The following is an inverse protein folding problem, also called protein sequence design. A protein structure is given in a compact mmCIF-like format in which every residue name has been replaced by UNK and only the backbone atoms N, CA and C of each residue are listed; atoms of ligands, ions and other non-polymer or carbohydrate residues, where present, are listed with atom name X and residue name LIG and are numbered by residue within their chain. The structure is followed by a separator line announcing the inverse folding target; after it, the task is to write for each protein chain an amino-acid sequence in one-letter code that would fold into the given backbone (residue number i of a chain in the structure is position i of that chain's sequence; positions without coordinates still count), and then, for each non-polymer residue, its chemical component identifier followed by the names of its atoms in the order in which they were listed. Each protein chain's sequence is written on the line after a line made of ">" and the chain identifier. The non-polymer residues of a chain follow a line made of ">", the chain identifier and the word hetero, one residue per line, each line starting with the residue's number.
data_IF_051940820019
#
_entry.id   IF_051940820019
#
_cell.length_a   1.000
_cell.length_b   1.000
_cell.length_c   1.000
_cell.angle_alpha   90.00
_cell.angle_beta   90.00
_cell.angle_gamma   90.00
#
_symmetry.space_group_name_H-M   'P 1'
#
loop_
_entity.id
_entity.type
_entity.pdbx_description
1 polymer ?
#
# COMPACT_ATOMS: atom_id res chain seq x y z
N UNK A 1 68.43 42.78 1.61
CA UNK A 1 67.33 42.07 2.45
C UNK A 1 65.96 42.78 2.01
N UNK A 2 64.87 41.73 1.83
CA UNK A 2 63.38 41.76 1.71
C UNK A 2 63.16 42.27 0.22
N UNK A 3 63.06 41.22 -0.73
CA UNK A 3 62.15 40.37 -1.25
C UNK A 3 61.12 41.77 -2.52
N UNK A 4 61.41 41.46 -3.27
CA UNK A 4 60.60 40.67 -4.86
C UNK A 4 59.33 40.86 -5.25
N UNK A 5 59.05 41.58 -5.95
CA UNK A 5 59.14 41.94 -7.37
C UNK A 5 57.94 40.96 -8.00
N UNK A 6 57.33 41.79 -8.38
CA UNK A 6 56.19 41.57 -9.82
C UNK A 6 55.02 40.77 -10.26
N UNK A 7 53.86 41.15 -10.71
CA UNK A 7 53.13 39.96 -11.31
C UNK A 7 53.27 39.68 -12.33
N UNK A 8 52.22 38.65 -13.33
CA UNK A 8 51.50 38.32 -13.85
C UNK A 8 50.77 37.08 -13.52
N UNK A 9 49.55 37.28 -14.23
CA UNK A 9 48.76 35.81 -14.04
C UNK A 9 48.16 35.89 -15.32
N UNK A 10 48.45 34.61 -16.00
CA UNK A 10 47.93 34.38 -17.57
C UNK A 10 47.50 33.08 -17.26
N UNK A 11 45.80 33.18 -17.88
CA UNK A 11 45.45 31.90 -18.14
C UNK A 11 46.47 30.56 -18.66
N UNK A 12 45.99 29.30 -17.81
CA UNK A 12 45.65 28.18 -18.58
C UNK A 12 45.42 26.98 -18.08
N UNK A 13 44.07 26.55 -18.34
CA UNK A 13 43.06 25.78 -18.22
C UNK A 13 44.00 24.05 -18.39
N UNK A 14 43.73 23.45 -17.78
CA UNK A 14 44.17 22.05 -17.74
C UNK A 14 43.60 21.00 -16.85
N UNK A 15 42.80 20.31 -17.63
CA UNK A 15 42.33 18.78 -17.52
C UNK A 15 42.50 18.34 -15.86
N UNK A 16 41.48 18.12 -15.80
CA UNK A 16 40.96 17.10 -14.31
C UNK A 16 40.15 15.52 -14.88
N UNK A 17 41.44 14.99 -15.43
CA UNK A 17 41.23 13.72 -15.24
C UNK A 17 41.27 12.90 -13.65
N UNK A 18 40.59 12.70 -12.87
CA UNK A 18 39.76 11.92 -11.71
C UNK A 18 39.01 10.75 -12.34
N UNK A 19 39.66 9.66 -12.20
CA UNK A 19 38.64 8.42 -12.47
C UNK A 19 38.10 7.92 -11.45
N UNK A 20 36.55 8.33 -11.69
CA UNK A 20 35.49 7.74 -11.04
C UNK A 20 34.77 6.86 -12.10
N UNK A 21 35.38 5.56 -12.17
CA UNK A 21 34.53 4.41 -13.14
C UNK A 21 35.44 3.06 -12.00
N UNK A 22 34.75 3.27 -10.49
CA UNK A 22 34.72 1.91 -9.97
C UNK A 22 34.14 1.75 -8.94
N UNK A 23 32.57 1.97 -9.42
CA UNK A 23 31.46 1.74 -8.34
C UNK A 23 30.71 0.77 -8.85
N UNK A 24 30.25 -0.31 -8.79
CA UNK A 24 28.94 -1.34 -9.00
C UNK A 24 29.32 -1.95 -10.44
N UNK A 25 30.59 -3.12 -9.72
CA UNK A 25 30.21 -4.64 -10.85
C UNK A 25 28.89 -4.86 -10.98
N UNK A 26 27.87 -4.66 -11.51
CA UNK A 26 26.43 -5.30 -10.93
C UNK A 26 26.84 -6.44 -11.81
N UNK A 27 27.22 -7.71 -11.07
CA UNK A 27 26.91 -9.30 -11.58
C UNK A 27 25.93 -9.46 -12.01
N UNK A 28 25.75 -9.36 -13.09
CA UNK A 28 25.00 -10.00 -14.32
C UNK A 28 24.90 -11.83 -14.16
N UNK A 29 23.96 -12.21 -13.48
CA UNK A 29 24.10 -13.54 -14.05
C UNK A 29 23.31 -13.45 -15.54
N UNK A 30 24.96 -14.45 -16.14
CA UNK A 30 24.47 -14.44 -17.82
C UNK A 30 23.42 -15.49 -17.98
N UNK A 31 22.24 -15.52 -17.53
CA UNK A 31 21.33 -16.53 -18.10
C UNK A 31 20.87 -15.72 -19.34
N UNK A 32 21.04 -16.62 -20.66
CA UNK A 32 20.45 -16.39 -22.01
C UNK A 32 18.75 -15.45 -21.71
N UNK A 33 18.84 -14.48 -21.47
CA UNK A 33 17.32 -13.51 -21.57
C UNK A 33 16.63 -13.79 -22.45
N UNK A 34 15.74 -14.55 -22.21
CA UNK A 34 15.31 -14.90 -24.01
C UNK A 34 13.86 -14.20 -23.63
N UNK A 35 13.54 -12.73 -24.62
CA UNK A 35 12.58 -11.81 -24.88
C UNK A 35 11.76 -12.30 -25.67
N UNK A 36 10.11 -12.71 -25.50
CA UNK A 36 9.29 -12.57 -26.48
C UNK A 36 8.09 -11.22 -26.46
N UNK A 37 8.12 -10.75 -27.59
CA UNK A 37 6.76 -10.01 -28.10
C UNK A 37 5.33 -10.49 -28.16
N UNK A 38 4.50 -10.63 -27.36
CA UNK A 38 3.58 -11.18 -27.75
C UNK A 38 2.14 -9.74 -28.28
N UNK A 39 1.39 -10.02 -28.99
CA UNK A 39 0.26 -9.07 -29.09
C UNK A 39 -0.60 -9.12 -28.45
N UNK A 40 -0.86 -10.09 -27.69
CA UNK A 40 -1.91 -10.17 -26.24
C UNK A 40 -1.40 -11.50 -25.51
N UNK A 41 -1.64 -11.35 -24.27
CA UNK A 41 -1.21 -12.44 -23.37
C UNK A 41 -2.27 -13.61 -23.35
N UNK A 42 -1.80 -14.73 -23.18
CA UNK A 42 -2.60 -16.18 -23.38
C UNK A 42 -3.45 -16.24 -22.92
N UNK A 43 -4.73 -16.48 -23.21
CA UNK A 43 -6.13 -16.53 -22.06
C UNK A 43 -6.42 -18.13 -22.12
N UNK A 44 -5.49 -19.24 -22.00
CA UNK A 44 -5.96 -20.21 -22.03
C UNK A 44 -5.78 -21.08 -20.99
N UNK A 45 -4.98 -20.35 -20.23
CA UNK A 45 -5.06 -20.61 -18.49
C UNK A 45 -5.46 -20.03 -17.86
N UNK A 46 -6.18 -20.44 -16.83
CA UNK A 46 -7.06 -19.89 -15.73
C UNK A 46 -6.40 -19.93 -14.78
N UNK A 47 -6.61 -18.24 -14.31
CA UNK A 47 -6.18 -17.23 -13.73
C UNK A 47 -6.15 -17.94 -12.05
N UNK A 48 -4.79 -18.41 -11.51
CA UNK A 48 -5.09 -18.95 -9.91
C UNK A 48 -5.60 -18.27 -8.75
N UNK A 49 -5.41 -16.74 -8.77
CA UNK A 49 -5.60 -15.72 -7.58
C UNK A 49 -7.13 -15.73 -7.28
N UNK A 50 -7.63 -15.37 -8.53
CA UNK A 50 -9.42 -14.59 -8.82
C UNK A 50 -9.84 -15.59 -9.80
N UNK A 51 -11.11 -15.44 -9.65
CA UNK A 51 -12.14 -15.50 -10.43
C UNK A 51 -12.51 -14.98 -11.81
N UNK A 52 -11.86 -15.17 -13.11
CA UNK A 52 -12.09 -14.22 -14.00
C UNK A 52 -13.45 -14.08 -14.59
N UNK A 53 -13.46 -13.70 -15.81
CA UNK A 53 -15.04 -13.21 -16.44
C UNK A 53 -15.46 -14.65 -16.88
N UNK A 54 -16.68 -14.68 -16.64
CA UNK A 54 -17.72 -15.85 -16.16
C UNK A 54 -17.95 -15.89 -17.85
N UNK A 55 -18.76 -17.01 -18.51
CA UNK A 55 -19.42 -16.95 -19.78
C UNK A 55 -20.59 -16.94 -20.18
N UNK A 56 -20.64 -16.07 -20.79
CA UNK A 56 -20.02 -15.50 -22.01
C UNK A 56 -19.49 -14.84 -22.26
N UNK A 57 -19.10 -13.74 -21.10
CA UNK A 57 -17.71 -12.82 -21.59
C UNK A 57 -16.40 -13.72 -21.92
N UNK A 58 -15.54 -12.37 -22.76
CA UNK A 58 -14.41 -12.59 -23.24
C UNK A 58 -13.53 -12.88 -22.00
N UNK A 59 -12.54 -13.78 -22.05
CA UNK A 59 -11.70 -14.12 -20.18
C UNK A 59 -10.54 -12.89 -20.53
N UNK A 60 -10.36 -12.60 -19.39
CA UNK A 60 -9.57 -11.03 -19.30
C UNK A 60 -7.82 -11.93 -19.01
N UNK A 61 -7.05 -10.75 -20.42
CA UNK A 61 -6.08 -11.45 -20.85
C UNK A 61 -4.43 -11.00 -19.11
N UNK A 62 -5.32 -10.09 -18.62
CA UNK A 62 -4.56 -9.68 -17.18
C UNK A 62 -5.36 -9.75 -16.00
N UNK A 63 -4.56 -9.74 -14.84
CA UNK A 63 -5.19 -9.99 -14.02
C UNK A 63 -4.50 -8.75 -12.92
N UNK A 64 -5.39 -8.86 -11.29
CA UNK A 64 -4.50 -7.43 -10.70
C UNK A 64 -3.87 -9.24 -10.10
N UNK A 65 -2.50 -8.96 -9.16
CA UNK A 65 -1.69 -9.79 -8.40
C UNK A 65 -2.38 -9.25 -6.83
N UNK A 66 -2.05 -10.63 -5.96
CA UNK A 66 -2.65 -10.39 -4.64
C UNK A 66 -1.75 -9.42 -4.15
N UNK A 67 -2.18 -8.98 -3.18
CA UNK A 67 -0.80 -8.41 -1.97
C UNK A 67 -0.05 -9.54 -1.43
N UNK A 68 1.06 -8.66 -1.49
CA UNK A 68 2.30 -9.83 -1.31
C UNK A 68 2.71 -10.38 -2.21
N UNK A 69 2.41 -10.73 -3.83
CA UNK A 69 2.82 -11.61 -4.27
C UNK A 69 3.90 -10.82 -5.26
N UNK A 70 4.40 -9.17 -4.77
CA UNK A 70 5.42 -8.86 -5.39
C UNK A 70 6.27 -8.53 -4.19
N UNK A 71 7.32 -8.89 -4.22
CA UNK A 71 8.36 -7.85 -2.89
C UNK A 71 9.23 -6.98 -3.59
N UNK A 72 8.78 -5.78 -2.97
CA UNK A 72 9.85 -4.41 -3.03
C UNK A 72 11.24 -4.51 -2.62
N UNK A 73 11.95 -3.87 -3.94
CA UNK A 73 13.57 -3.97 -3.89
C UNK A 73 14.02 -2.54 -4.07
N UNK A 74 15.01 -2.25 -3.82
CA UNK A 74 16.29 -1.33 -4.18
C UNK A 74 15.28 -0.37 -3.81
N UNK A 75 15.30 0.41 -4.21
CA UNK A 75 14.56 1.99 -3.80
C UNK A 75 13.32 2.15 -4.00
N UNK A 76 12.80 1.13 -4.72
CA UNK A 76 11.38 1.22 -3.94
C UNK A 76 10.71 0.48 -2.69
N UNK A 77 11.70 -0.40 -2.32
CA UNK A 77 11.44 -0.95 -1.07
C UNK A 77 12.20 0.52 -0.01
N UNK A 78 12.91 1.13 -0.51
CA UNK A 78 13.39 2.09 0.57
C UNK A 78 12.34 3.59 1.07
N UNK A 79 11.56 3.03 -0.28
CA UNK A 79 10.61 4.38 -0.14
C UNK A 79 9.45 3.83 0.84
N UNK A 80 9.01 2.80 0.90
CA UNK A 80 8.51 2.20 1.30
C UNK A 80 8.39 2.28 3.19
N UNK A 81 9.59 1.87 2.93
CA UNK A 81 10.47 1.66 4.64
C UNK A 81 10.10 2.91 5.19
N UNK A 82 10.63 4.29 4.62
CA UNK A 82 10.47 5.29 5.29
C UNK A 82 8.88 6.10 5.09
N UNK A 83 8.00 5.40 4.44
CA UNK A 83 6.67 5.49 4.47
C UNK A 83 6.00 5.00 5.90
N UNK A 84 6.57 3.87 6.28
CA UNK A 84 6.36 3.03 7.03
C UNK A 84 6.94 3.47 8.90
N UNK A 85 8.08 4.37 8.42
CA UNK A 85 8.82 4.83 10.02
C UNK A 85 8.53 6.09 9.85
N UNK A 86 7.75 6.77 8.92
CA UNK A 86 7.50 8.72 8.61
C UNK A 86 6.08 8.61 8.80
N UNK A 87 5.76 10.10 8.17
CA UNK A 87 4.26 10.41 8.25
C UNK A 87 3.19 9.48 8.63
N UNK A 88 2.81 8.42 7.08
CA UNK A 88 2.14 7.53 7.23
C UNK A 88 1.93 6.45 7.94
N UNK A 89 3.31 6.24 8.93
CA UNK A 89 3.86 5.11 9.82
C UNK A 89 2.95 5.38 11.55
N UNK A 90 2.63 6.49 11.61
CA UNK A 90 2.46 7.12 12.29
C UNK A 90 1.58 8.24 12.73
N UNK A 91 0.29 7.65 11.84
CA UNK A 91 -0.88 8.74 11.76
C UNK A 91 -1.56 8.58 12.88
N UNK A 92 -2.16 7.52 13.36
CA UNK A 92 -2.52 7.35 14.47
C UNK A 92 -2.26 7.75 15.61
N UNK A 93 -0.84 8.78 16.10
CA UNK A 93 -0.65 9.32 16.74
C UNK A 93 -0.93 10.60 16.76
N UNK A 94 -0.87 11.01 15.34
CA UNK A 94 -0.98 12.73 14.92
C UNK A 94 -2.44 13.21 14.70
N UNK A 95 -2.93 12.29 13.71
CA UNK A 95 -4.41 12.65 13.26
C UNK A 95 -5.37 11.88 14.57
N UNK A 96 -6.39 13.58 14.73
CA UNK A 96 -7.70 13.06 15.50
C UNK A 96 -8.43 12.06 15.07
N UNK A 97 -8.92 11.72 13.36
CA UNK A 97 -9.50 10.45 13.13
C UNK A 97 -9.11 9.70 12.97
N UNK A 98 -7.63 8.99 13.30
CA UNK A 98 -6.77 7.89 13.51
C UNK A 98 -6.23 7.38 14.76
N UNK A 99 -7.50 8.25 15.46
CA UNK A 99 -6.89 8.04 16.98
C UNK A 99 -8.37 6.87 17.61
N UNK A 100 -7.87 5.74 17.58
CA UNK A 100 -8.34 4.48 18.12
C UNK A 100 -9.33 4.99 19.32
N UNK A 101 -9.14 5.48 20.16
CA UNK A 101 -9.82 5.84 21.24
C UNK A 101 -11.06 6.32 21.00
N UNK A 102 -11.06 7.32 20.44
CA UNK A 102 -12.22 8.59 20.25
C UNK A 102 -12.81 8.47 18.38
N UNK A 103 -12.18 7.19 18.13
CA UNK A 103 -12.95 6.89 16.24
C UNK A 103 -13.75 6.24 16.18
N UNK A 104 -14.86 6.61 15.63
CA UNK A 104 -16.12 5.75 15.74
C UNK A 104 -16.10 4.74 15.06
N UNK A 105 -15.08 4.32 14.22
CA UNK A 105 -14.99 3.07 13.64
C UNK A 105 -13.75 1.87 14.21
N UNK A 106 -13.42 2.88 15.70
CA UNK A 106 -12.98 1.47 16.59
C UNK A 106 -14.20 0.85 17.25
N UNK A 107 -15.27 1.46 17.50
CA UNK A 107 -16.09 1.12 18.36
C UNK A 107 -17.38 0.23 17.81
N UNK A 108 -17.71 -0.98 18.64
CA UNK A 108 -18.52 -1.99 18.08
C UNK A 108 -20.03 -1.61 17.31
N UNK A 109 -20.34 -0.43 18.19
CA UNK A 109 -21.70 0.27 17.86
C UNK A 109 -21.76 1.62 16.67
N UNK A 110 -20.51 1.17 16.18
CA UNK A 110 -20.10 3.04 15.45
C UNK A 110 -20.54 4.21 16.10
N UNK A 111 -20.12 4.25 17.43
CA UNK A 111 -20.31 5.86 18.13
C UNK A 111 -18.71 6.47 18.46
N UNK A 112 -18.47 7.16 18.05
CA UNK A 112 -17.35 7.90 18.48
C UNK A 112 -17.31 9.44 18.11
N UNK A 113 -16.36 10.29 18.21
CA UNK A 113 -16.11 11.58 17.98
C UNK A 113 -15.54 11.25 16.53
N UNK A 114 -15.40 11.13 15.84
CA UNK A 114 -14.69 10.98 14.72
C UNK A 114 -15.12 9.94 13.63
N UNK A 115 -15.70 10.15 12.41
CA UNK A 115 -16.61 8.91 12.18
C UNK A 115 -16.06 9.13 9.86
N UNK A 116 -15.43 9.92 10.15
CA UNK A 116 -15.05 10.82 8.43
C UNK A 116 -13.80 9.57 7.88
N UNK A 117 -14.07 10.05 6.26
CA UNK A 117 -13.08 8.88 5.48
C UNK A 117 -11.83 8.90 5.65
N UNK A 118 -11.25 10.04 6.21
CA UNK A 118 -9.99 9.62 6.40
C UNK A 118 -9.23 8.34 7.06
N UNK A 119 -9.92 7.67 8.01
CA UNK A 119 -9.60 6.89 8.39
C UNK A 119 -9.05 5.66 7.21
N UNK A 120 -10.44 5.13 7.21
CA UNK A 120 -10.19 4.14 5.67
C UNK A 120 -9.36 4.55 4.57
N UNK A 121 -9.38 5.80 4.50
CA UNK A 121 -8.63 6.33 3.17
C UNK A 121 -6.33 5.82 3.45
N UNK A 122 -6.83 6.09 4.93
CA UNK A 122 -5.24 5.90 5.52
C UNK A 122 -5.07 4.41 5.82
N UNK A 123 -6.15 3.84 6.22
CA UNK A 123 -5.63 2.56 6.38
C UNK A 123 -5.69 1.87 5.36
N UNK A 124 -6.22 1.24 4.58
CA UNK A 124 -6.16 1.00 3.27
C UNK A 124 -4.92 1.30 2.62
N UNK A 125 -4.16 2.31 2.21
CA UNK A 125 -2.59 2.49 2.32
C UNK A 125 -1.64 1.52 3.34
N UNK A 126 -2.04 1.64 4.57
CA UNK A 126 -1.18 1.64 5.67
C UNK A 126 -1.41 0.00 5.66
N UNK A 127 -2.27 -1.03 5.54
CA UNK A 127 -2.76 -2.23 5.29
C UNK A 127 -2.02 -3.09 4.83
N UNK A 128 -1.66 -2.24 3.46
CA UNK A 128 -0.95 -2.57 2.26
C UNK A 128 0.44 -2.61 2.44
N UNK A 129 0.85 -1.32 2.67
CA UNK A 129 2.32 -1.16 3.14
C UNK A 129 2.87 -2.40 4.40
N UNK A 130 1.89 -2.52 5.29
CA UNK A 130 2.25 -3.84 6.32
C UNK A 130 3.01 -4.81 5.61
N UNK A 131 1.73 -5.47 5.16
CA UNK A 131 1.59 -7.03 4.08
C UNK A 131 2.60 -6.53 3.34
N UNK A 132 2.89 -5.56 2.86
CA UNK A 132 4.01 -5.95 1.18
C UNK A 132 5.38 -5.37 2.25
N UNK A 133 5.88 -5.42 3.13
CA UNK A 133 6.98 -5.07 3.95
C UNK A 133 7.49 -6.39 5.25
N UNK A 134 6.20 -7.05 5.07
CA UNK A 134 6.22 -7.82 6.34
C UNK A 134 6.33 -7.35 7.79
N UNK A 135 5.86 -5.96 8.31
CA UNK A 135 6.29 -4.81 8.93
C UNK A 135 5.53 -5.36 10.16
N UNK A 136 6.01 -6.04 11.22
CA UNK A 136 5.03 -6.61 12.47
C UNK A 136 3.89 -5.31 12.93
N UNK A 137 4.72 -4.24 13.21
CA UNK A 137 4.29 -3.43 13.86
C UNK A 137 2.91 -2.82 13.10
N UNK A 138 2.72 -2.39 11.98
CA UNK A 138 1.90 -1.84 10.73
C UNK A 138 0.96 -2.99 10.55
N UNK A 139 1.12 -4.33 10.76
CA UNK A 139 0.24 -5.38 10.33
C UNK A 139 -0.60 -5.51 11.90
N UNK A 140 -0.08 -5.20 12.89
CA UNK A 140 -0.78 -5.30 14.07
C UNK A 140 -1.91 -4.21 14.74
N UNK A 141 -1.17 -3.14 14.01
CA UNK A 141 -1.42 -1.85 14.30
C UNK A 141 -3.17 -2.29 12.98
N UNK A 142 -3.10 -2.24 11.55
CA UNK A 142 -3.51 -2.44 10.76
C UNK A 142 -5.00 -3.35 11.86
N UNK A 143 -4.88 -4.23 12.02
CA UNK A 143 -5.33 -5.84 12.75
C UNK A 143 -6.90 -5.07 13.81
N UNK A 144 -6.13 -4.25 14.15
CA UNK A 144 -7.11 -3.71 15.53
C UNK A 144 -7.87 -3.16 15.06
N UNK A 145 -7.69 -1.93 13.53
CA UNK A 145 -8.74 -0.95 13.34
C UNK A 145 -9.64 -2.59 12.20
N UNK A 146 -9.07 -3.28 12.09
CA UNK A 146 -10.12 -4.40 11.01
C UNK A 146 -10.74 -5.36 11.76
N UNK A 147 -10.17 -5.48 12.85
CA UNK A 147 -11.25 -6.62 13.70
C UNK A 147 -12.02 -5.79 14.63
N UNK A 148 -11.78 -4.36 14.90
CA UNK A 148 -13.08 -3.79 15.18
C UNK A 148 -14.26 -3.27 14.18
N UNK A 149 -13.60 -2.54 13.16
CA UNK A 149 -14.50 -2.78 12.35
C UNK A 149 -15.65 -3.42 11.59
N UNK A 150 -14.74 -5.56 11.54
CA UNK A 150 -15.62 -5.99 11.48
C UNK A 150 -16.62 -6.56 13.09
N UNK A 151 -16.27 -6.33 13.98
CA UNK A 151 -17.13 -6.26 14.93
C UNK A 151 -18.24 -5.16 14.69
N UNK A 152 -18.13 -4.67 13.84
CA UNK A 152 -19.12 -3.15 13.80
C UNK A 152 -20.42 -3.69 13.24
N UNK A 153 -20.37 -4.64 12.36
CA UNK A 153 -21.26 -4.96 11.72
C UNK A 153 -22.62 -4.85 12.13
N UNK A 154 -24.04 -4.65 12.08
CA UNK A 154 -25.11 -4.98 12.81
C UNK A 154 -26.23 -6.32 11.50
N UNK A 155 -26.82 -7.02 12.30
CA UNK A 155 -28.02 -7.37 11.70
C UNK A 155 -28.61 -7.07 10.20
N UNK A 156 -28.29 -5.74 9.77
CA UNK A 156 -28.77 -4.91 8.51
C UNK A 156 -27.51 -5.28 7.64
N UNK A 157 -26.45 -5.75 8.05
CA UNK A 157 -25.28 -5.57 7.42
C UNK A 157 -24.24 -4.54 7.52
N UNK A 158 -25.25 -3.28 7.54
CA UNK A 158 -24.30 -2.01 8.28
C UNK A 158 -23.44 -2.39 9.27
N UNK A 159 -22.15 -1.62 9.01
CA UNK A 159 -20.74 -1.76 9.63
C UNK A 159 -20.42 -0.15 9.92
N UNK A 160 -19.55 0.36 10.73
CA UNK A 160 -18.72 1.40 10.97
C UNK A 160 -19.56 2.73 11.25
N UNK A 161 -19.39 3.88 11.27
CA UNK A 161 -19.30 5.02 12.00
C UNK A 161 -21.48 5.38 11.57
N UNK A 162 -22.21 5.18 12.98
CA UNK A 162 -23.79 5.29 12.57
C UNK A 162 -23.68 6.86 11.96
N UNK A 163 -23.21 7.84 12.25
CA UNK A 163 -23.61 9.05 11.26
C UNK A 163 -23.68 8.93 9.67
N UNK A 164 -22.84 7.57 9.37
CA UNK A 164 -22.82 8.16 8.00
C UNK A 164 -23.77 7.31 7.48
N UNK A 165 -24.50 6.33 8.04
CA UNK A 165 -25.50 6.06 7.84
C UNK A 165 -26.94 6.32 7.81
N UNK A 166 -27.28 7.52 8.78
CA UNK A 166 -27.78 8.97 9.27
C UNK A 166 -28.26 9.80 7.56
N UNK A 167 -26.62 10.02 7.38
CA UNK A 167 -26.45 11.07 6.43
C UNK A 167 -26.65 10.12 4.76
N UNK A 168 -26.77 9.23 4.85
CA UNK A 168 -26.93 8.73 3.53
C UNK A 168 -25.38 8.59 2.71
N UNK A 169 -24.31 8.70 3.87
CA UNK A 169 -23.34 8.52 3.07
C UNK A 169 -22.76 6.97 3.30
N UNK A 170 -22.40 7.01 2.38
CA UNK A 170 -21.73 5.02 2.29
C UNK A 170 -20.50 4.89 1.27
N UNK A 171 -19.89 6.25 1.36
CA UNK A 171 -18.71 6.55 0.59
C UNK A 171 -17.10 5.79 1.52
N UNK A 172 -17.52 6.57 2.98
CA UNK A 172 -16.14 6.08 3.65
C UNK A 172 -16.53 4.20 4.21
N UNK A 173 -17.38 3.65 3.77
CA UNK A 173 -17.76 2.17 4.08
C UNK A 173 -17.05 1.98 2.67
N UNK A 174 -17.57 2.20 1.17
CA UNK A 174 -16.75 2.03 0.21
C UNK A 174 -15.13 1.60 0.31
N UNK A 175 -14.25 2.59 0.98
CA UNK A 175 -13.10 2.76 1.09
C UNK A 175 -12.65 1.74 1.96
N UNK A 176 -13.40 1.49 3.32
CA UNK A 176 -13.02 0.67 4.18
C UNK A 176 -13.38 -1.02 3.81
N UNK A 177 -14.15 -1.16 2.38
CA UNK A 177 -14.16 -2.80 2.04
C UNK A 177 -12.92 -2.81 1.20
N UNK A 178 -12.29 -1.05 0.44
CA UNK A 178 -11.14 -2.11 -0.51
C UNK A 178 -9.92 -2.44 1.20
N UNK A 179 -10.13 -2.14 2.23
CA UNK A 179 -9.20 -2.36 3.62
C UNK A 179 -9.62 -3.69 3.38
N UNK A 180 -10.98 -4.66 3.80
CA UNK A 180 -11.21 -6.11 3.91
C UNK A 180 -10.75 -6.46 2.85
N UNK A 181 -10.88 -6.06 1.82
CA UNK A 181 -10.19 -6.84 0.45
C UNK A 181 -8.59 -6.93 0.48
N UNK A 182 -8.22 -5.79 0.43
CA UNK A 182 -6.81 -6.38 0.92
C UNK A 182 -6.34 -7.42 1.79
N UNK A 183 -7.01 -7.27 2.92
CA UNK A 183 -6.92 -7.52 4.14
C UNK A 183 -7.21 -9.11 4.04
N UNK A 184 -8.07 -9.48 3.16
CA UNK A 184 -8.54 -11.02 2.65
C UNK A 184 -7.62 -11.27 1.93
N UNK A 185 -6.94 -10.91 0.83
CA UNK A 185 -5.89 -11.12 -0.29
C UNK A 185 -4.41 -11.62 0.56
N UNK A 186 -4.10 -10.81 1.64
CA UNK A 186 -2.85 -10.87 1.99
C UNK A 186 -3.20 -12.29 3.67
N UNK A 187 -4.56 -12.84 3.84
CA UNK A 187 -4.27 -13.71 5.51
C UNK A 187 -5.37 -15.07 5.01
N UNK A 188 -6.51 -14.30 3.79
CA UNK A 188 -7.67 -15.70 3.66
C UNK A 188 -8.67 -15.81 4.82
N UNK A 189 -8.87 -14.79 5.40
CA UNK A 189 -9.32 -14.28 6.51
C UNK A 189 -10.97 -15.14 6.35
N UNK A 190 -11.78 -15.87 6.62
CA UNK A 190 -12.77 -16.12 6.33
C UNK A 190 -13.96 -15.56 6.37
N UNK A 191 -13.54 -14.77 7.77
CA UNK A 191 -14.73 -13.44 8.39
C UNK A 191 -15.30 -12.44 7.13
N UNK A 192 -13.90 -12.19 6.14
CA UNK A 192 -13.75 -11.00 5.57
C UNK A 192 -15.31 -11.16 4.40
N UNK A 193 -15.28 -12.53 3.71
CA UNK A 193 -16.44 -12.57 2.39
C UNK A 193 -18.01 -12.33 3.07
N UNK A 194 -18.81 -13.20 4.33
CA UNK A 194 -19.63 -12.92 4.96
C UNK A 194 -19.82 -11.38 5.28
N UNK A 195 -18.77 -10.98 5.83
CA UNK A 195 -19.26 -9.46 6.33
C UNK A 195 -19.11 -8.70 5.17
N UNK A 196 -18.43 -8.67 3.73
CA UNK A 196 -18.42 -7.76 2.66
C UNK A 196 -20.42 -8.21 1.81
N UNK A 197 -20.25 -9.49 1.49
CA UNK A 197 -21.78 -9.85 1.39
C UNK A 197 -22.74 -9.49 1.98
N UNK A 198 -22.81 -9.40 3.70
CA UNK A 198 -23.66 -8.93 4.17
C UNK A 198 -23.76 -7.40 4.26
N UNK A 199 -23.04 -6.50 3.79
CA UNK A 199 -23.21 -5.22 3.70
C UNK A 199 -23.79 -5.08 1.89
N UNK A 200 -23.86 -5.68 1.53
CA UNK A 200 -24.36 -5.99 0.38
C UNK A 200 -25.32 -5.91 -0.70
N UNK A 201 -26.12 -6.36 0.43
CA UNK A 201 -27.71 -7.19 0.48
C UNK A 201 -29.06 -5.98 0.92
#
# INVERSE_FOLDING_TARGET
>A
MKCIIYPVVALLVFSLSVDMARAGQTRSRDGELSVKVLKTPPVSVPNLFYQGNRQPLIPSPLFKLPIGAIQPEGWLKTQLDYMADGFTGHLDEISKWCNIKVSAWANSEGEGDYGWEELPYWLRGYTDLGYILHNKRVIDESKRWIDSTLASQDSSGWFGPRVNLTNHDIWPNMLMLFVMRSYYEATGDRRVIPFMTNYFR
#
